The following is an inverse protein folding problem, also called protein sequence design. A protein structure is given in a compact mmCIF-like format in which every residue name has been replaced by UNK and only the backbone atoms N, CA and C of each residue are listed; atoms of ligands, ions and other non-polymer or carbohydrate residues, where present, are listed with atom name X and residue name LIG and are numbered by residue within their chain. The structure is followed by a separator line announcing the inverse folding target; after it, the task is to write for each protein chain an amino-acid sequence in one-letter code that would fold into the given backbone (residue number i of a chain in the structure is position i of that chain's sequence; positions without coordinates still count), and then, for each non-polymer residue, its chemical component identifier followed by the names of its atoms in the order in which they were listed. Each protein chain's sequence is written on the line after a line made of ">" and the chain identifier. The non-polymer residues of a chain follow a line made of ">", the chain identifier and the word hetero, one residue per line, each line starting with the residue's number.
data_IF_676485040842
#
_entry.id   IF_676485040842
#
_cell.length_a   1.000
_cell.length_b   1.000
_cell.length_c   1.000
_cell.angle_alpha   90.00
_cell.angle_beta   90.00
_cell.angle_gamma   90.00
#
_symmetry.space_group_name_H-M   'P 1'
#
loop_
_entity.id
_entity.type
_entity.pdbx_description
1 polymer ?
#
# COMPACT_ATOMS: atom_id res chain seq x y z
N UNK A 1 0.94 -4.88 83.92
CA UNK A 1 0.69 -3.75 82.72
C UNK A 1 1.02 -4.29 81.48
N UNK A 2 0.24 -4.61 80.12
CA UNK A 2 -0.87 -3.86 79.98
C UNK A 2 -0.57 -4.02 78.41
N UNK A 3 -1.79 -4.04 77.89
CA UNK A 3 -2.02 -4.32 76.41
C UNK A 3 -1.06 -4.18 75.08
N UNK A 4 -1.39 -4.27 73.83
CA UNK A 4 -2.36 -4.26 73.17
C UNK A 4 -1.93 -4.95 71.73
N UNK A 5 -2.69 -5.75 71.26
CA UNK A 5 -1.66 -6.18 69.96
C UNK A 5 -2.43 -5.62 68.54
N UNK A 6 -1.85 -5.96 67.55
CA UNK A 6 -2.73 -5.69 66.13
C UNK A 6 -1.84 -7.09 65.34
N UNK A 7 -2.76 -7.55 64.74
CA UNK A 7 -2.57 -8.60 63.53
C UNK A 7 -2.79 -8.03 62.62
N UNK A 8 -1.02 -8.55 61.86
CA UNK A 8 -0.85 -8.03 60.23
C UNK A 8 -1.19 -9.45 59.21
N UNK A 9 -2.24 -9.18 58.32
CA UNK A 9 -2.31 -10.44 57.37
C UNK A 9 -1.44 -9.64 56.35
N UNK A 10 -1.34 -10.85 55.92
CA UNK A 10 0.13 -10.17 54.49
C UNK A 10 -0.61 -9.39 53.07
N UNK A 11 -0.34 -8.41 53.09
CA UNK A 11 -0.90 -8.00 51.51
C UNK A 11 0.52 -8.40 50.63
N UNK A 12 0.29 -9.40 49.70
CA UNK A 12 0.70 -9.82 48.99
C UNK A 12 1.21 -8.55 47.79
N UNK A 13 2.52 -8.73 47.71
CA UNK A 13 3.47 -7.67 46.81
C UNK A 13 3.42 -8.98 45.81
N UNK A 14 3.63 -8.64 44.42
CA UNK A 14 4.52 -9.00 43.70
C UNK A 14 4.44 -7.79 42.74
N UNK A 15 5.82 -6.91 42.47
CA UNK A 15 6.32 -7.10 41.40
C UNK A 15 5.77 -5.82 40.38
N UNK A 16 6.11 -5.03 40.45
CA UNK A 16 6.16 -3.71 39.55
C UNK A 16 6.22 -4.69 38.33
N UNK A 17 5.63 -5.12 37.77
CA UNK A 17 5.75 -5.56 36.05
C UNK A 17 6.00 -4.43 35.62
N UNK A 18 7.27 -4.01 35.38
CA UNK A 18 7.38 -3.43 34.11
C UNK A 18 7.11 -3.75 32.69
N UNK A 19 6.02 -3.50 32.30
CA UNK A 19 5.40 -3.95 31.11
C UNK A 19 6.42 -3.28 30.41
N UNK A 20 6.88 -4.20 29.90
CA UNK A 20 8.20 -3.48 28.88
C UNK A 20 7.42 -2.74 27.40
N UNK A 21 7.44 -1.60 27.74
CA UNK A 21 7.13 -0.48 26.57
C UNK A 21 7.75 -0.87 25.21
N UNK A 22 7.07 -1.39 24.36
CA UNK A 22 7.74 -1.97 23.08
C UNK A 22 8.18 -0.85 22.42
N UNK A 23 9.72 -0.61 22.81
CA UNK A 23 10.26 -0.06 22.26
C UNK A 23 10.52 0.12 20.86
N UNK A 24 9.65 1.19 19.82
CA UNK A 24 9.97 0.64 18.21
C UNK A 24 8.42 0.24 17.36
N UNK A 25 7.58 0.29 18.20
CA UNK A 25 6.12 0.48 17.46
C UNK A 25 6.87 1.38 16.18
N UNK A 26 7.15 1.54 15.19
CA UNK A 26 7.43 2.21 13.96
C UNK A 26 5.32 1.84 13.61
N UNK A 27 4.74 3.28 13.88
CA UNK A 27 2.97 3.16 13.80
C UNK A 27 2.73 2.36 12.39
N UNK A 28 2.39 1.28 12.25
CA UNK A 28 2.23 0.12 11.33
C UNK A 28 1.54 1.49 10.33
N UNK A 29 2.38 1.39 9.33
CA UNK A 29 2.03 2.24 8.23
C UNK A 29 0.68 2.14 7.84
N UNK A 30 -0.47 3.05 7.52
CA UNK A 30 -2.19 2.43 7.24
C UNK A 30 -2.13 1.08 6.13
N UNK A 31 -2.42 0.25 6.35
CA UNK A 31 -2.16 -1.05 6.13
C UNK A 31 -3.04 -0.46 4.79
N UNK A 32 -2.24 -0.38 3.42
CA UNK A 32 -2.49 -0.28 2.18
C UNK A 32 -3.57 -1.40 1.71
N UNK A 33 -4.80 -1.01 1.10
CA UNK A 33 -5.95 -1.75 0.35
C UNK A 33 -5.16 -2.51 -0.70
N UNK A 34 -5.04 -3.52 -0.24
CA UNK A 34 -4.50 -4.87 -1.53
C UNK A 34 -5.46 -5.39 -2.67
N UNK A 35 -4.37 -4.36 -4.28
CA UNK A 35 -5.65 -5.19 -4.49
C UNK A 35 -4.40 -5.91 -6.01
N UNK A 36 -5.00 -6.68 -6.87
CA UNK A 36 -4.65 -7.31 -8.27
C UNK A 36 -3.78 -6.32 -9.08
N UNK A 37 -3.24 -7.05 -9.49
CA UNK A 37 -2.49 -6.34 -10.69
C UNK A 37 -3.27 -5.43 -11.79
N UNK A 38 -4.18 -6.43 -12.24
CA UNK A 38 -5.09 -6.43 -13.14
C UNK A 38 -6.35 -5.09 -12.91
N UNK A 39 -6.58 -4.95 -11.56
CA UNK A 39 -7.67 -3.79 -11.27
C UNK A 39 -6.57 -2.67 -10.78
N UNK A 40 -5.22 -2.59 -10.32
CA UNK A 40 -4.66 -1.23 -10.48
C UNK A 40 -4.21 -1.21 -12.06
N UNK A 41 -3.59 -1.66 -12.78
CA UNK A 41 -3.83 -1.33 -14.12
C UNK A 41 -4.96 -0.97 -15.17
N UNK A 42 -6.47 -1.26 -14.51
CA UNK A 42 -7.74 -0.87 -14.91
C UNK A 42 -7.66 0.38 -14.34
N UNK A 43 -7.24 0.72 -12.72
CA UNK A 43 -7.31 1.90 -12.56
C UNK A 43 -6.47 2.92 -13.44
N UNK A 44 -5.18 2.94 -13.47
CA UNK A 44 -3.81 3.52 -14.21
C UNK A 44 -4.82 3.84 -15.68
N UNK A 45 -4.93 2.97 -16.58
CA UNK A 45 -5.83 2.92 -17.58
C UNK A 45 -7.09 3.70 -17.69
N UNK A 46 -8.07 4.00 -16.34
CA UNK A 46 -9.10 4.46 -16.35
C UNK A 46 -8.61 6.42 -16.08
N UNK A 47 -7.60 6.61 -15.22
CA UNK A 47 -7.11 7.92 -14.68
C UNK A 47 -6.11 8.89 -16.36
N UNK A 48 -5.57 7.29 -16.69
CA UNK A 48 -4.80 7.75 -18.47
C UNK A 48 -5.91 8.22 -19.30
N UNK A 49 -7.15 8.02 -18.90
CA UNK A 49 -7.86 8.03 -20.75
C UNK A 49 -9.08 9.23 -20.42
N UNK A 50 -8.52 10.30 -19.38
CA UNK A 50 -8.80 11.61 -18.82
C UNK A 50 -7.57 12.25 -19.15
N UNK A 51 -6.49 11.65 -20.05
CA UNK A 51 -5.10 12.75 -20.56
C UNK A 51 -5.64 13.33 -22.07
N UNK A 52 -5.41 14.33 -22.29
CA UNK A 52 -5.48 14.95 -23.76
C UNK A 52 -4.70 14.04 -24.99
N UNK A 53 -5.32 13.52 -25.51
CA UNK A 53 -4.11 12.40 -26.55
C UNK A 53 -4.48 11.23 -26.19
N UNK A 54 -4.98 10.56 -25.23
CA UNK A 54 -4.78 9.16 -25.09
C UNK A 54 -5.21 8.80 -26.29
N UNK A 55 -4.73 7.54 -26.93
CA UNK A 55 -4.98 6.56 -27.95
C UNK A 55 -6.02 5.78 -27.20
N UNK A 56 -7.22 5.69 -28.26
CA UNK A 56 -8.30 5.03 -27.93
C UNK A 56 -8.01 3.19 -28.06
N UNK A 57 -6.88 3.17 -28.77
CA UNK A 57 -6.47 1.48 -28.84
C UNK A 57 -4.82 1.71 -28.91
N UNK A 58 -4.40 0.54 -29.04
CA UNK A 58 -3.33 -0.31 -29.24
C UNK A 58 -2.19 0.26 -27.87
N UNK A 59 -3.01 0.66 -26.89
CA UNK A 59 -1.98 0.47 -25.15
C UNK A 59 -2.53 0.00 -24.42
N UNK A 60 -1.49 -0.88 -23.78
CA UNK A 60 -1.96 -2.16 -22.73
C UNK A 60 -0.55 -1.00 -21.56
N UNK A 61 -1.66 -0.91 -20.77
CA UNK A 61 -0.59 -0.68 -18.82
C UNK A 61 -0.55 -2.19 -18.51
N UNK A 62 0.69 -2.85 -18.19
CA UNK A 62 1.20 -3.95 -17.45
C UNK A 62 1.61 -3.68 -16.20
N UNK A 63 0.88 -4.39 -14.98
CA UNK A 63 1.52 -4.13 -13.91
C UNK A 63 2.49 -5.23 -13.07
N UNK A 64 3.57 -4.86 -12.47
CA UNK A 64 4.42 -5.82 -12.51
C UNK A 64 5.11 -5.68 -11.18
N UNK A 65 5.53 -6.83 -10.42
CA UNK A 65 6.08 -6.62 -8.97
C UNK A 65 4.63 -6.41 -8.15
N UNK A 66 5.40 -7.23 -6.99
CA UNK A 66 4.62 -6.87 -5.35
C UNK A 66 4.48 -6.40 -4.39
N UNK A 67 5.95 -5.57 -4.30
CA UNK A 67 5.94 -4.95 -3.19
C UNK A 67 7.50 -4.45 -3.59
N UNK A 68 7.77 -3.26 -3.88
CA UNK A 68 7.34 -2.69 -4.28
C UNK A 68 6.66 -2.83 -5.83
N UNK A 69 5.61 -2.36 -6.10
CA UNK A 69 5.23 -2.70 -7.78
C UNK A 69 5.40 -1.85 -7.94
N UNK A 70 5.86 -1.81 -9.74
CA UNK A 70 5.67 -0.76 -11.01
C UNK A 70 4.45 -0.82 -11.89
N UNK A 71 4.66 0.15 -13.16
CA UNK A 71 3.81 -0.24 -14.00
C UNK A 71 4.88 -0.31 -15.64
N UNK A 72 4.14 -0.51 -16.51
CA UNK A 72 4.61 -0.04 -17.45
C UNK A 72 3.36 -0.01 -18.57
N UNK A 73 3.49 1.09 -19.35
CA UNK A 73 3.16 1.51 -20.51
C UNK A 73 3.07 1.61 -21.88
N UNK A 74 2.74 0.69 -22.17
CA UNK A 74 2.54 0.15 -23.55
C UNK A 74 2.40 0.37 -24.76
N UNK A 75 2.53 1.19 -25.57
CA UNK A 75 2.17 1.34 -27.12
C UNK A 75 2.55 0.63 -28.07
N UNK A 76 1.40 -0.38 -28.28
CA UNK A 76 1.06 -1.05 -30.06
C UNK A 76 1.48 -0.71 -31.01
N UNK A 77 1.09 -1.27 -32.52
CA UNK A 77 1.12 -0.93 -33.20
C UNK A 77 -0.10 -0.19 -33.69
N UNK A 78 -1.30 -0.55 -33.00
CA UNK A 78 -2.46 -0.16 -33.20
C UNK A 78 -2.61 1.53 -32.64
N UNK A 79 -1.75 1.91 -31.87
CA UNK A 79 -2.18 3.35 -31.63
C UNK A 79 -1.86 4.09 -32.27
N UNK A 80 -1.10 4.11 -33.38
CA UNK A 80 -0.59 5.14 -34.04
C UNK A 80 0.79 5.80 -33.65
N UNK A 81 0.91 6.89 -34.26
CA UNK A 81 1.84 7.94 -34.28
C UNK A 81 1.13 8.69 -32.84
N UNK A 82 1.74 8.60 -31.47
CA UNK A 82 1.43 9.21 -30.70
C UNK A 82 2.29 10.67 -30.39
N UNK A 83 1.97 11.83 -30.23
CA UNK A 83 2.77 12.73 -30.39
C UNK A 83 3.09 13.18 -28.89
N UNK A 84 2.48 12.89 -28.02
CA UNK A 84 2.52 12.90 -26.16
C UNK A 84 2.99 11.90 -25.67
N UNK A 85 3.89 10.84 -26.00
CA UNK A 85 3.82 9.62 -25.83
C UNK A 85 4.97 9.81 -23.81
N UNK A 86 5.73 11.11 -24.17
CA UNK A 86 6.76 10.85 -22.74
C UNK A 86 5.69 11.67 -21.76
N UNK A 87 4.23 12.57 -21.96
CA UNK A 87 3.76 12.93 -20.83
C UNK A 87 3.18 12.29 -20.84
N UNK A 88 2.15 10.92 -21.24
CA UNK A 88 1.75 9.73 -21.33
C UNK A 88 1.85 9.10 -20.02
N UNK A 89 3.57 8.63 -20.44
CA UNK A 89 4.37 7.98 -19.51
C UNK A 89 4.94 8.70 -18.56
N UNK A 90 5.16 9.37 -18.28
CA UNK A 90 5.32 10.56 -16.75
C UNK A 90 3.93 10.39 -16.46
N UNK A 91 2.59 10.46 -16.91
CA UNK A 91 1.26 10.55 -16.17
C UNK A 91 1.42 9.50 -15.55
N UNK A 92 1.21 8.20 -16.50
CA UNK A 92 1.48 6.57 -15.50
C UNK A 92 2.38 6.41 -14.78
N UNK A 93 3.58 6.84 -14.59
CA UNK A 93 4.57 7.20 -13.27
C UNK A 93 3.91 7.72 -12.58
N UNK A 94 3.29 9.11 -12.41
CA UNK A 94 2.96 9.67 -11.49
C UNK A 94 1.42 9.14 -10.88
N UNK A 95 0.72 8.31 -11.57
CA UNK A 95 -0.73 7.51 -11.19
C UNK A 95 0.12 6.53 -10.53
N UNK A 96 0.67 5.98 -10.86
CA UNK A 96 1.64 4.48 -10.33
C UNK A 96 2.13 4.70 -8.98
N UNK A 97 2.97 6.23 -8.79
CA UNK A 97 3.47 6.87 -7.38
C UNK A 97 2.77 6.66 -6.23
N UNK A 98 0.99 7.38 -7.20
CA UNK A 98 0.14 8.14 -6.38
C UNK A 98 -0.73 6.40 -5.82
N UNK A 99 -0.39 5.28 -6.81
CA UNK A 99 -1.45 4.32 -6.13
C UNK A 99 -0.31 3.26 -5.32
N UNK A 100 0.74 3.41 -5.40
CA UNK A 100 1.87 2.48 -4.59
C UNK A 100 1.54 3.07 -3.04
N UNK A 101 1.16 4.05 -2.82
CA UNK A 101 1.16 4.67 -1.48
C UNK A 101 -0.17 4.17 -1.10
N UNK A 102 -1.06 4.18 -1.71
CA UNK A 102 -2.45 3.48 -1.37
C UNK A 102 -2.80 2.24 -1.25
N UNK A 103 -1.99 1.03 -2.34
CA UNK A 103 -2.54 -0.31 -2.85
C UNK A 103 -0.82 -0.71 -3.06
N UNK A 104 -1.02 -1.89 -2.11
CA UNK A 104 0.06 -3.23 -2.67
C UNK A 104 -0.69 -4.43 -3.78
N UNK A 105 0.09 -4.83 -4.43
CA UNK A 105 -0.27 -5.87 -4.99
C UNK A 105 -0.80 -7.11 -4.53
N UNK A 106 -1.59 -7.74 -4.32
CA UNK A 106 -1.79 -9.19 -4.01
C UNK A 106 -2.00 -9.88 -5.43
N UNK A 107 -0.84 -11.59 -4.75
CA UNK A 107 -1.10 -12.52 -5.78
C UNK A 107 -2.80 -12.99 -5.79
N UNK A 108 -3.48 -12.75 -7.09
CA UNK A 108 -4.41 -13.64 -7.28
C UNK A 108 -4.09 -15.12 -7.73
N UNK A 109 -4.79 -16.41 -6.27
CA UNK A 109 -4.08 -17.38 -6.60
C UNK A 109 -5.16 -18.04 -7.53
N UNK A 110 -4.75 -18.41 -9.01
CA UNK A 110 -6.00 -19.41 -9.14
C UNK A 110 -6.67 -20.66 -8.40
N UNK A 111 -8.11 -20.97 -9.02
CA UNK A 111 -8.52 -21.80 -8.49
C UNK A 111 -8.38 -23.20 -8.81
#
# INVERSE_FOLDING_TARGET
>A
MGSRGTKGTPADVPTTSETEEPYGLARPAPAKEKKTAEELAAMIRQDLSKVDGWPERGVSVTVYGLNPWNSLLAFGVDAGPVPNKVDLQNFCDIITERLKRLYDVRVVEPP
#
